data_IF_277734746786
#
_entry.id   IF_277734746786
#
_cell.length_a   1.000
_cell.length_b   1.000
_cell.length_c   1.000
_cell.angle_alpha   90.00
_cell.angle_beta   90.00
_cell.angle_gamma   90.00
#
_symmetry.space_group_name_H-M   'P 1'
#
loop_
_entity.id
_entity.type
_entity.pdbx_description
1 polymer ?
#
# COMPACT_ATOMS: atom_id res chain seq x y z
N UNK A 1 -8.92 2.29 33.54
CA UNK A 1 -8.90 3.36 32.92
C UNK A 1 -8.10 3.58 32.21
N UNK A 2 -6.39 3.19 32.64
CA UNK A 2 -5.77 3.52 31.81
C UNK A 2 -5.33 2.43 30.40
N UNK A 3 -5.66 1.48 31.01
CA UNK A 3 -5.81 0.40 30.07
C UNK A 3 -7.01 0.30 29.00
N UNK A 4 -8.04 0.98 29.20
CA UNK A 4 -9.09 0.92 28.16
C UNK A 4 -8.55 2.41 27.01
N UNK A 5 -8.29 2.96 27.32
CA UNK A 5 -7.35 3.99 26.72
C UNK A 5 -5.96 3.65 25.89
N UNK A 6 -5.20 2.67 25.99
CA UNK A 6 -3.91 2.31 25.35
C UNK A 6 -4.94 1.50 24.16
N UNK A 7 -5.99 0.60 24.59
CA UNK A 7 -6.99 -0.18 23.46
C UNK A 7 -6.86 0.43 22.32
N UNK A 8 -7.84 1.28 22.77
CA UNK A 8 -8.88 2.24 21.73
C UNK A 8 -7.58 3.16 20.75
N UNK A 9 -6.51 3.75 21.67
CA UNK A 9 -5.86 4.23 20.79
C UNK A 9 -4.93 3.36 19.82
N UNK A 10 -4.84 1.66 20.18
CA UNK A 10 -3.82 0.98 19.31
C UNK A 10 -4.69 0.41 18.13
N UNK A 11 -5.87 0.55 18.27
CA UNK A 11 -6.90 0.06 17.04
C UNK A 11 -7.29 1.27 16.16
N UNK A 12 -7.32 2.55 16.52
CA UNK A 12 -7.69 3.72 15.51
C UNK A 12 -6.38 3.95 14.66
N UNK A 13 -4.94 3.55 15.71
CA UNK A 13 -3.81 3.38 14.93
C UNK A 13 -3.62 2.63 13.88
N UNK A 14 -4.09 1.53 14.08
CA UNK A 14 -3.87 0.04 13.31
C UNK A 14 -4.59 0.70 11.88
N UNK A 15 -6.27 1.01 12.37
CA UNK A 15 -7.19 1.87 11.34
C UNK A 15 -6.51 2.81 10.39
N UNK A 16 -5.89 3.73 11.22
CA UNK A 16 -5.47 4.82 10.10
C UNK A 16 -3.98 3.97 9.23
N UNK A 17 -3.47 3.72 9.85
CA UNK A 17 -2.35 2.66 9.46
C UNK A 17 -3.04 2.24 8.06
N UNK A 18 -3.91 1.67 8.53
CA UNK A 18 -4.85 -0.12 6.60
C UNK A 18 -5.06 1.44 5.93
N UNK A 19 -5.80 2.55 6.19
CA UNK A 19 -6.39 3.37 5.13
C UNK A 19 -5.16 4.23 4.55
N UNK A 20 -4.23 4.92 5.08
CA UNK A 20 -3.00 5.68 5.27
C UNK A 20 -2.20 4.49 4.11
N UNK A 21 -2.06 3.35 4.05
CA UNK A 21 -1.10 1.76 3.23
C UNK A 21 -2.08 1.92 2.06
N UNK A 22 -3.29 1.98 2.23
CA UNK A 22 -4.41 1.86 1.12
C UNK A 22 -4.39 2.62 0.23
N UNK A 23 -4.96 3.74 0.63
CA UNK A 23 -4.70 5.39 -0.22
C UNK A 23 -2.98 4.94 -1.14
N UNK A 24 -2.32 5.04 -0.28
CA UNK A 24 -1.00 4.89 -0.63
C UNK A 24 -0.78 4.08 -1.71
N UNK A 25 -0.97 3.11 -1.57
CA UNK A 25 -0.85 1.44 -2.79
C UNK A 25 -1.84 1.90 -3.71
N UNK A 26 -2.97 2.34 -3.98
CA UNK A 26 -3.54 2.63 -5.25
C UNK A 26 -2.69 4.25 -5.39
N UNK A 27 -2.20 5.51 -4.98
CA UNK A 27 -1.39 6.13 -5.54
C UNK A 27 -0.27 5.99 -6.84
N UNK A 28 0.41 4.68 -5.78
CA UNK A 28 2.09 4.08 -6.07
C UNK A 28 1.33 3.32 -7.58
N UNK A 29 0.31 2.34 -7.60
CA UNK A 29 -0.27 1.87 -8.46
C UNK A 29 -0.49 2.99 -9.60
N UNK A 30 -1.72 3.90 -9.07
CA UNK A 30 -1.48 4.60 -10.41
C UNK A 30 -0.16 5.21 -10.93
N UNK A 31 0.65 5.70 -10.08
CA UNK A 31 2.00 6.31 -10.95
C UNK A 31 2.60 5.23 -11.49
N UNK A 32 2.72 3.78 -10.91
CA UNK A 32 3.40 2.94 -12.29
C UNK A 32 2.83 2.66 -13.13
N UNK A 33 1.62 2.25 -13.14
CA UNK A 33 0.74 2.81 -14.63
C UNK A 33 0.82 3.88 -15.82
N UNK A 34 0.79 5.23 -14.98
CA UNK A 34 1.33 6.63 -15.68
C UNK A 34 2.38 6.15 -16.38
N UNK A 35 3.73 5.69 -15.54
CA UNK A 35 5.16 5.67 -16.35
C UNK A 35 5.09 4.55 -16.92
N UNK A 36 4.49 3.51 -16.56
CA UNK A 36 4.51 2.82 -17.41
C UNK A 36 4.35 2.66 -19.19
N UNK A 37 2.99 3.34 -19.39
CA UNK A 37 1.72 3.62 -20.33
C UNK A 37 2.20 4.51 -20.93
N UNK A 38 3.29 5.86 -20.24
CA UNK A 38 3.82 7.10 -20.68
C UNK A 38 4.53 6.87 -21.74
N UNK A 39 5.61 5.74 -21.19
CA UNK A 39 6.79 5.46 -21.96
C UNK A 39 6.76 4.74 -22.80
N UNK A 40 5.39 3.32 -23.08
CA UNK A 40 4.99 2.81 -24.59
C UNK A 40 4.53 3.84 -25.48
N UNK A 41 3.76 5.12 -24.74
CA UNK A 41 3.39 6.44 -26.03
C UNK A 41 4.49 6.65 -26.53
N UNK A 42 5.48 7.61 -25.21
CA UNK A 42 7.33 7.87 -25.67
C UNK A 42 8.09 7.12 -26.64
N UNK A 43 7.92 5.87 -26.84
CA UNK A 43 8.39 4.58 -27.33
C UNK A 43 7.98 4.98 -28.87
N UNK A 44 6.68 4.32 -28.74
CA UNK A 44 5.65 4.72 -30.53
C UNK A 44 6.07 6.13 -31.29
N UNK A 45 6.28 7.37 -30.36
CA UNK A 45 5.91 8.91 -30.72
C UNK A 45 7.92 8.44 -31.18
N UNK A 46 8.86 7.86 -30.97
CA UNK A 46 10.38 8.25 -31.35
C UNK A 46 10.04 7.32 -32.32
N UNK A 47 9.45 6.64 -32.63
CA UNK A 47 9.45 5.26 -33.42
C UNK A 47 8.87 5.57 -34.92
N UNK A 48 8.13 6.85 -34.73
CA UNK A 48 7.31 7.19 -36.39
C UNK A 48 8.21 6.78 -37.21
N UNK A 49 7.18 6.18 -38.51
CA UNK A 49 8.37 6.13 -39.69
C UNK A 49 8.49 6.93 -40.37
N UNK A 50 9.20 8.15 -40.32
CA UNK A 50 9.62 9.29 -40.61
C UNK A 50 11.26 9.38 -39.94
N UNK A 51 11.25 8.72 -38.82
CA UNK A 51 12.49 8.70 -38.34
C UNK A 51 12.95 7.55 -38.56
N UNK A 52 14.64 7.55 -38.46
CA UNK A 52 15.33 6.40 -38.56
C UNK A 52 15.51 5.38 -37.61
N UNK A 53 15.02 5.66 -36.40
CA UNK A 53 15.05 4.90 -35.27
C UNK A 53 14.19 3.76 -35.07
N UNK A 54 15.21 2.63 -35.05
CA UNK A 54 14.42 1.30 -35.42
C UNK A 54 14.00 0.72 -34.05
N UNK A 55 14.95 1.09 -32.90
CA UNK A 55 14.73 0.46 -31.63
C UNK A 55 14.77 1.81 -30.31
N UNK A 56 13.32 1.58 -29.58
CA UNK A 56 13.16 2.70 -28.80
C UNK A 56 14.68 2.86 -27.58
N UNK A 57 15.58 2.24 -27.64
CA UNK A 57 17.03 2.02 -27.11
C UNK A 57 17.92 3.16 -28.02
N UNK A 58 17.63 2.95 -29.20
CA UNK A 58 18.83 3.87 -29.78
C UNK A 58 18.58 5.01 -29.97
N UNK A 59 16.90 5.91 -29.63
CA UNK A 59 16.89 6.98 -29.63
C UNK A 59 17.17 7.89 -28.80
N UNK A 60 18.17 7.34 -27.31
CA UNK A 60 18.73 7.81 -26.82
C UNK A 60 20.21 8.90 -26.98
N UNK A 61 20.92 7.78 -28.12
CA UNK A 61 21.76 8.26 -28.79
C UNK A 61 21.56 9.47 -30.53
N UNK A 62 20.36 9.46 -30.66
CA UNK A 62 20.14 10.74 -31.37
C UNK A 62 19.90 11.71 -31.08
N UNK A 63 20.14 13.18 -31.38
CA UNK A 63 19.97 14.23 -30.94
C UNK A 63 18.59 15.04 -30.97
N UNK A 64 17.70 15.14 -30.95
CA UNK A 64 16.40 15.48 -31.09
C UNK A 64 16.72 17.07 -31.61
N UNK A 65 16.16 17.09 -32.59
CA UNK A 65 16.44 18.46 -33.02
C UNK A 65 16.54 19.78 -32.62
N UNK A 66 16.96 20.32 -32.95
CA UNK A 66 17.94 21.79 -32.18
C UNK A 66 16.41 23.07 -31.56
N UNK A 67 15.60 22.79 -32.61
CA UNK A 67 14.16 23.29 -32.44
C UNK A 67 13.49 23.35 -31.21
N UNK A 68 14.22 21.77 -30.92
CA UNK A 68 13.35 21.30 -29.35
C UNK A 68 14.52 21.10 -28.39
N UNK A 69 14.57 21.89 -27.44
CA UNK A 69 15.80 21.71 -26.18
C UNK A 69 15.70 21.17 -25.14
N UNK A 70 15.40 19.51 -25.51
CA UNK A 70 14.94 18.56 -24.98
C UNK A 70 16.21 17.55 -25.18
N UNK A 71 16.93 17.73 -23.69
CA UNK A 71 18.23 16.54 -23.74
C UNK A 71 17.66 15.89 -23.34
N UNK A 72 17.74 14.51 -24.20
CA UNK A 72 16.97 12.98 -24.33
C UNK A 72 18.17 12.21 -23.51
N UNK A 73 19.03 12.50 -23.41
CA UNK A 73 20.39 11.69 -23.12
C UNK A 73 20.45 10.50 -21.72
N UNK A 74 20.21 9.13 -22.62
CA UNK A 74 20.26 8.40 -21.49
C UNK A 74 18.87 8.44 -20.69
N UNK A 75 17.93 8.85 -21.29
CA UNK A 75 15.95 8.38 -21.43
C UNK A 75 15.54 7.24 -20.97
N UNK A 76 16.24 5.84 -21.35
CA UNK A 76 15.76 4.58 -21.76
C UNK A 76 15.68 4.04 -20.36
N UNK A 77 17.33 4.61 -20.01
CA UNK A 77 18.20 3.97 -18.12
C UNK A 77 16.72 4.06 -17.43
N UNK A 78 16.87 5.73 -17.35
CA UNK A 78 15.89 6.24 -15.90
C UNK A 78 14.96 5.77 -16.30
N UNK A 79 14.67 6.02 -17.40
CA UNK A 79 12.88 5.48 -16.99
C UNK A 79 12.71 3.96 -16.88
N UNK A 80 13.52 2.97 -16.96
CA UNK A 80 13.68 1.96 -16.77
C UNK A 80 14.01 1.31 -14.89
N UNK A 81 14.63 2.57 -14.62
CA UNK A 81 14.93 2.42 -13.41
C UNK A 81 13.65 2.99 -12.63
N UNK A 82 13.09 4.12 -12.84
CA UNK A 82 12.19 4.69 -12.61
C UNK A 82 10.93 3.28 -12.37
N UNK A 83 10.90 2.71 -13.26
CA UNK A 83 9.44 1.75 -13.35
C UNK A 83 9.66 0.92 -12.43
N UNK A 84 10.76 0.37 -12.38
CA UNK A 84 11.80 -1.06 -11.83
C UNK A 84 11.09 -0.47 -10.02
N UNK A 85 11.48 0.70 -9.75
CA UNK A 85 11.41 1.82 -8.43
C UNK A 85 10.15 1.39 -7.93
N UNK A 86 9.25 1.96 -8.92
CA UNK A 86 7.86 2.11 -8.63
C UNK A 86 7.25 1.19 -8.34
N UNK A 87 7.01 0.36 -8.82
CA UNK A 87 6.84 -1.09 -9.02
C UNK A 87 7.07 -1.64 -7.78
N UNK A 88 8.23 -1.74 -7.52
CA UNK A 88 8.84 -2.09 -6.13
C UNK A 88 8.33 -2.04 -4.71
N UNK A 89 8.41 -0.32 -4.57
CA UNK A 89 7.28 0.71 -4.18
C UNK A 89 6.44 0.00 -3.84
N UNK A 90 5.30 -0.08 -4.98
CA UNK A 90 3.97 -0.32 -4.66
C UNK A 90 3.82 -1.68 -4.30
N UNK A 91 4.71 -2.89 -4.32
CA UNK A 91 4.81 -3.83 -3.87
C UNK A 91 5.14 -3.81 -1.96
N UNK A 92 5.95 -2.91 -1.66
CA UNK A 92 6.33 -2.97 -0.40
C UNK A 92 5.13 -2.37 0.19
N UNK A 93 4.25 -1.40 -0.15
CA UNK A 93 3.05 -0.80 0.38
C UNK A 93 2.06 -1.79 0.26
N UNK A 94 1.83 -2.72 -0.82
CA UNK A 94 0.78 -3.97 -0.90
C UNK A 94 1.40 -4.42 0.33
N UNK A 95 2.28 -4.99 0.51
CA UNK A 95 2.93 -5.77 1.45
C UNK A 95 1.91 -5.31 3.06
N UNK A 96 2.67 -3.79 3.78
CA UNK A 96 2.09 -2.90 4.54
C UNK A 96 0.58 -3.03 4.73
N UNK A 97 -0.04 -2.85 3.49
CA UNK A 97 -1.28 -3.07 3.71
C UNK A 97 -1.96 -4.18 4.26
N UNK A 98 -1.52 -5.29 3.83
CA UNK A 98 -1.91 -6.58 4.18
C UNK A 98 -1.38 -6.73 5.74
N UNK A 99 -0.46 -6.61 6.28
CA UNK A 99 -0.33 -6.48 7.42
C UNK A 99 -0.80 -5.65 8.32
N UNK A 100 -0.48 -4.72 8.05
CA UNK A 100 -1.81 -3.35 8.48
C UNK A 100 -3.20 -4.34 9.24
N UNK A 101 -3.71 -5.14 7.79
CA UNK A 101 -5.34 -5.68 7.96
C UNK A 101 -5.29 -7.05 8.44
N UNK A 102 -3.86 -7.60 8.58
CA UNK A 102 -3.49 -8.67 9.55
C UNK A 102 -3.93 -8.53 11.44
N UNK A 103 -3.06 -7.18 11.58
CA UNK A 103 -2.83 -6.76 12.91
C UNK A 103 -4.57 -5.98 13.26
N UNK A 104 -5.34 -5.00 12.47
CA UNK A 104 -6.53 -5.22 12.71
C UNK A 104 -7.84 -6.52 12.91
N UNK A 105 -7.02 -7.02 12.37
CA UNK A 105 -8.52 -8.57 12.07
C UNK A 105 -7.99 -9.05 13.65
N UNK A 106 -6.68 -9.60 13.73
CA UNK A 106 -6.52 -10.09 15.19
C UNK A 106 -6.90 -9.69 16.52
N UNK A 107 -6.84 -7.91 16.29
CA UNK A 107 -7.19 -7.34 17.36
C UNK A 107 -8.79 -7.41 17.58
N UNK A 108 -9.48 -6.91 16.14
CA UNK A 108 -10.76 -7.10 16.55
C UNK A 108 -11.29 -8.54 16.80
N UNK A 109 -10.74 -9.83 16.48
CA UNK A 109 -10.60 -11.05 17.11
C UNK A 109 -10.19 -10.88 18.76
N UNK A 110 -9.12 -10.49 19.04
CA UNK A 110 -9.02 -10.57 20.36
C UNK A 110 -10.09 -9.95 21.44
N UNK A 111 -10.41 -8.89 20.69
CA UNK A 111 -11.98 -8.10 21.07
C UNK A 111 -12.99 -9.16 21.92
N UNK A 112 -13.37 -9.86 20.58
CA UNK A 112 -14.49 -10.50 20.67
C UNK A 112 -14.19 -11.59 21.67
N UNK A 113 -13.12 -12.10 21.95
CA UNK A 113 -12.46 -13.35 22.75
C UNK A 113 -12.97 -12.59 24.02
N UNK A 114 -12.22 -11.59 24.46
CA UNK A 114 -12.52 -10.72 25.94
C UNK A 114 -13.83 -10.65 26.76
N UNK A 115 -14.96 -10.27 25.43
CA UNK A 115 -16.15 -10.00 25.77
C UNK A 115 -16.53 -11.43 26.33
N UNK A 116 -16.36 -12.48 25.32
CA UNK A 116 -17.24 -13.90 25.58
C UNK A 116 -16.52 -14.24 26.79
N UNK A 117 -15.51 -14.26 27.40
CA UNK A 117 -14.92 -14.77 28.96
C UNK A 117 -15.09 -13.63 30.18
N UNK A 118 -15.29 -12.15 29.94
CA UNK A 118 -15.74 -11.34 30.17
C UNK A 118 -17.56 -12.11 30.74
N UNK A 119 -18.29 -12.35 30.19
CA UNK A 119 -19.41 -12.85 30.28
C UNK A 119 -19.71 -13.95 30.78
N UNK A 120 -18.77 -15.34 30.28
CA UNK A 120 -18.68 -16.40 31.29
C UNK A 120 -18.91 -16.02 32.81
N UNK A 121 -17.51 -15.25 33.02
CA UNK A 121 -17.13 -14.93 33.96
C UNK A 121 -18.00 -14.24 34.54
N UNK A 122 -19.27 -13.23 34.51
CA UNK A 122 -20.25 -13.20 35.15
C UNK A 122 -21.53 -13.99 35.45
N UNK A 123 -21.53 -15.41 34.85
CA UNK A 123 -22.28 -16.14 35.03
C UNK A 123 -21.58 -17.20 35.81
N UNK A 124 -20.70 -17.66 36.06
CA UNK A 124 -20.38 -18.18 36.68
C UNK A 124 -19.95 -17.61 38.53
N UNK A 125 -19.80 -16.20 38.48
CA UNK A 125 -20.24 -15.65 39.90
C UNK A 125 -21.37 -15.02 40.16
N UNK A 126 -22.82 -15.14 39.29
CA UNK A 126 -24.25 -15.25 39.72
C UNK A 126 -24.08 -16.63 40.32
N UNK A 127 -23.74 -17.66 39.70
CA UNK A 127 -24.14 -18.82 40.30
C UNK A 127 -23.61 -19.36 41.62
N UNK A 128 -21.96 -18.66 41.89
CA UNK A 128 -21.61 -19.08 42.50
C UNK A 128 -22.09 -18.19 44.03
N UNK A 129 -22.95 -17.07 43.87
CA UNK A 129 -23.35 -16.46 44.85
C UNK A 129 -24.93 -16.69 44.87
N UNK A 130 -25.02 -17.03 44.29
CA UNK A 130 -26.72 -17.66 44.57
C UNK A 130 -26.50 -18.87 45.39
N UNK A 131 -25.49 -19.74 45.14
CA UNK A 131 -24.85 -20.81 46.34
C UNK A 131 -24.77 -20.84 47.94
N UNK A 132 -24.80 -19.38 47.80
CA UNK A 132 -24.15 -18.94 49.79
C UNK A 132 -25.58 -17.98 50.14
N UNK A 133 -27.10 -18.67 49.71
CA UNK A 133 -27.63 -17.95 50.85
C UNK A 133 -28.06 -18.83 51.64
N UNK A 134 -27.89 -19.29 52.68
CA UNK A 134 -28.24 -20.09 54.18
C UNK A 134 -29.75 -20.31 54.21
N UNK A 135 -30.45 -21.05 54.00
CA UNK A 135 -31.69 -21.90 55.08
C UNK A 135 -31.82 -21.48 56.01
#
# INVERSE_FOLDING_TARGET
VMLARSIECSWFEGFISLVVNSIMCICFFSTALTVSVGFREWCKFILDPRSEITNCKDGQSFPFDSTIKVDARNYFSQWQMTQFGVWACWILWLVLAVLSLIRVYKFHRQEAFMISVNRERQRLLAQVGHGSEPA
#
